data_IF_734525204743
#
_entry.id   IF_734525204743
#
_cell.length_a   1.000
_cell.length_b   1.000
_cell.length_c   1.000
_cell.angle_alpha   90.00
_cell.angle_beta   90.00
_cell.angle_gamma   90.00
#
_symmetry.space_group_name_H-M   'P 1'
#
loop_
_entity.id
_entity.type
_entity.pdbx_description
1 polymer ?
#
# COMPACT_ATOMS: atom_id res chain seq x y z
N UNK A 1 15.28 -30.15 3.84
CA UNK A 1 15.57 -29.28 2.78
C UNK A 1 14.20 -28.09 3.10
N UNK A 2 14.91 -26.87 2.71
CA UNK A 2 13.47 -25.48 2.85
C UNK A 2 13.21 -24.98 1.99
N UNK A 3 11.98 -25.20 2.00
CA UNK A 3 10.97 -24.35 0.67
C UNK A 3 9.89 -23.15 0.85
N UNK A 4 10.13 -22.42 -0.29
CA UNK A 4 9.22 -21.46 -0.20
C UNK A 4 7.59 -21.92 -0.72
N UNK A 5 6.64 -21.85 -0.04
CA UNK A 5 5.37 -21.77 -1.21
C UNK A 5 4.59 -21.19 -1.00
N UNK A 6 4.46 -20.89 -2.22
CA UNK A 6 3.56 -19.46 -2.47
C UNK A 6 2.06 -20.03 -2.59
N UNK A 7 1.33 -18.76 -2.32
CA UNK A 7 -0.06 -18.97 -2.84
C UNK A 7 -0.55 -17.61 -3.68
N UNK A 8 -1.23 -17.01 -4.46
CA UNK A 8 -1.77 -16.63 -4.91
C UNK A 8 -3.42 -16.27 -4.56
N UNK A 9 -3.89 -15.37 -3.82
CA UNK A 9 -5.41 -15.68 -3.11
C UNK A 9 -5.85 -14.75 -3.66
N UNK A 10 -7.00 -14.71 -3.33
CA UNK A 10 -8.14 -13.71 -3.26
C UNK A 10 -8.03 -12.40 -2.04
N UNK A 11 -7.63 -10.98 -2.64
CA UNK A 11 -7.42 -10.03 -0.96
C UNK A 11 -5.87 -10.33 -0.57
N UNK A 12 -5.22 -11.30 -1.02
CA UNK A 12 -3.94 -11.37 -0.25
C UNK A 12 -2.81 -12.63 -1.41
N UNK A 13 -1.83 -12.24 -1.13
CA UNK A 13 -0.21 -13.54 -1.70
C UNK A 13 0.00 -13.63 -0.46
N UNK A 14 0.37 -14.41 -0.52
CA UNK A 14 1.13 -15.37 0.79
C UNK A 14 2.60 -16.43 0.47
N UNK A 15 3.58 -16.48 1.20
CA UNK A 15 4.67 -16.72 1.19
C UNK A 15 4.97 -17.95 2.64
N UNK A 16 4.91 -18.96 2.58
CA UNK A 16 5.88 -19.25 3.92
C UNK A 16 6.94 -20.34 3.61
N UNK A 17 8.42 -20.18 4.21
CA UNK A 17 9.28 -20.89 3.91
C UNK A 17 9.23 -21.91 5.10
N UNK A 18 9.22 -23.04 4.82
CA UNK A 18 8.90 -24.46 5.45
C UNK A 18 9.76 -25.24 5.21
N UNK A 19 10.51 -25.73 6.77
CA UNK A 19 11.38 -26.47 6.60
C UNK A 19 10.78 -28.05 7.68
N UNK A 20 11.11 -29.16 7.11
CA UNK A 20 10.65 -30.38 7.90
C UNK A 20 9.03 -30.30 8.72
N UNK A 21 8.61 -29.92 7.86
CA UNK A 21 6.64 -29.62 8.18
C UNK A 21 6.68 -28.07 8.90
N UNK A 22 7.55 -27.39 9.64
CA UNK A 22 7.20 -26.30 10.21
C UNK A 22 7.61 -24.60 9.37
N UNK A 23 6.55 -23.79 9.12
CA UNK A 23 6.54 -22.57 8.72
C UNK A 23 7.78 -21.94 9.96
N UNK A 24 8.67 -21.23 9.06
CA UNK A 24 10.49 -20.43 9.66
C UNK A 24 9.87 -19.27 9.50
N UNK A 25 9.65 -18.44 8.05
CA UNK A 25 9.02 -17.33 7.66
C UNK A 25 8.04 -17.54 7.05
N UNK A 26 7.08 -16.21 7.54
CA UNK A 26 6.00 -16.04 6.55
C UNK A 26 5.94 -14.80 5.93
N UNK A 27 5.48 -14.28 4.75
CA UNK A 27 5.23 -13.35 4.26
C UNK A 27 3.66 -12.96 3.71
N UNK A 28 3.04 -11.77 3.89
CA UNK A 28 2.06 -11.69 3.70
C UNK A 28 1.95 -10.24 2.69
N UNK A 29 1.45 -10.36 1.09
CA UNK A 29 1.21 -8.85 0.50
C UNK A 29 -0.48 -8.94 0.16
N UNK A 30 -0.78 -7.57 0.64
CA UNK A 30 -1.94 -7.01 0.56
C UNK A 30 -2.13 -6.36 -0.43
N UNK A 31 -2.76 -6.33 -1.43
CA UNK A 31 -3.32 -5.24 -2.74
C UNK A 31 -3.07 -3.75 -2.38
N UNK A 32 -2.62 -2.82 -3.30
CA UNK A 32 -2.63 -1.71 -2.99
C UNK A 32 -1.62 -1.01 -2.53
N UNK A 33 -1.48 0.08 -2.21
CA UNK A 33 -0.07 0.82 -1.72
C UNK A 33 0.69 -0.10 -0.46
N UNK A 34 2.16 -0.02 -0.80
CA UNK A 34 3.07 -0.38 -0.44
C UNK A 34 3.99 0.65 0.40
N UNK A 35 4.48 0.54 1.79
CA UNK A 35 5.19 1.31 2.41
C UNK A 35 6.09 2.18 1.34
N UNK A 36 6.72 2.67 1.19
CA UNK A 36 7.75 3.59 0.30
C UNK A 36 7.09 3.74 -1.06
N UNK A 37 5.91 3.74 -1.76
CA UNK A 37 5.61 3.91 -2.58
C UNK A 37 5.46 5.38 -3.05
N UNK A 38 5.98 5.70 -4.10
CA UNK A 38 5.59 6.79 -4.70
C UNK A 38 4.80 7.21 -5.66
N UNK A 39 3.70 8.48 -5.11
CA UNK A 39 2.31 7.86 -6.09
C UNK A 39 1.57 9.11 -6.24
N UNK A 40 1.22 9.48 -7.33
CA UNK A 40 0.46 10.78 -7.55
C UNK A 40 -0.60 10.68 -6.93
N UNK A 41 -0.99 12.15 -6.38
CA UNK A 41 -2.37 12.12 -5.53
C UNK A 41 -2.89 12.97 -5.81
N UNK A 42 -4.43 13.50 -5.96
CA UNK A 42 -4.93 14.60 -5.85
C UNK A 42 -5.54 15.01 -4.28
N UNK A 43 -5.41 16.56 -3.88
CA UNK A 43 -5.63 16.90 -2.56
C UNK A 43 -7.61 16.98 -2.98
N UNK A 44 -8.74 16.16 -2.45
CA UNK A 44 -9.41 16.22 -2.30
C UNK A 44 -10.64 16.59 -1.18
N UNK A 45 -9.82 16.98 -0.04
CA UNK A 45 -10.03 17.55 1.07
C UNK A 45 -9.16 18.41 1.82
N UNK A 46 -9.26 19.20 1.66
CA UNK A 46 -8.06 20.52 2.43
C UNK A 46 -8.16 20.55 3.81
N UNK A 47 -9.31 20.37 4.42
CA UNK A 47 -9.78 20.43 6.00
C UNK A 47 -9.18 19.23 6.88
N UNK A 48 -9.13 18.47 5.78
CA UNK A 48 -8.62 16.40 6.31
C UNK A 48 -7.70 16.35 5.69
N UNK A 49 -6.94 17.01 4.89
CA UNK A 49 -5.65 16.49 4.31
C UNK A 49 -6.06 15.27 3.33
N UNK A 50 -7.15 15.00 3.09
CA UNK A 50 -7.69 13.37 2.28
C UNK A 50 -7.22 13.96 1.00
N UNK A 51 -6.33 12.97 0.19
CA UNK A 51 -6.22 12.80 -0.88
C UNK A 51 -6.71 11.35 -1.90
N UNK A 52 -7.22 11.83 -3.12
CA UNK A 52 -7.62 10.78 -3.81
C UNK A 52 -5.83 10.25 -4.68
N UNK A 53 -6.02 8.49 -4.90
CA UNK A 53 -4.90 7.61 -5.65
C UNK A 53 -5.72 7.70 -6.73
N UNK A 54 -4.76 7.61 -7.83
CA UNK A 54 -5.01 6.54 -9.18
C UNK A 54 -5.89 5.14 -8.83
N UNK A 55 -6.90 4.70 -9.24
CA UNK A 55 -7.42 3.49 -8.86
C UNK A 55 -8.31 3.61 -8.33
N UNK A 56 -8.70 4.82 -7.38
CA UNK A 56 -10.08 4.70 -6.52
C UNK A 56 -9.39 4.45 -5.27
N UNK A 57 -8.15 4.29 -4.53
CA UNK A 57 -7.80 4.57 -3.18
C UNK A 57 -7.74 6.07 -2.89
N UNK A 58 -7.64 6.27 -1.17
CA UNK A 58 -7.66 7.31 -0.46
C UNK A 58 -6.98 7.25 0.29
N UNK A 59 -6.09 8.04 0.92
CA UNK A 59 -5.12 8.28 1.36
C UNK A 59 -5.36 10.05 2.39
N UNK A 60 -4.22 10.25 3.50
CA UNK A 60 -4.04 11.16 4.43
C UNK A 60 -2.69 11.58 3.97
N UNK A 61 -2.87 13.01 3.94
CA UNK A 61 -1.13 13.50 3.74
C UNK A 61 -1.15 15.11 5.05
N UNK A 62 -0.65 14.54 5.33
CA UNK A 62 -0.21 15.43 6.68
C UNK A 62 1.49 15.60 7.09
N UNK A 63 1.89 16.31 7.35
CA UNK A 63 1.34 17.82 6.66
C UNK A 63 0.85 18.16 5.49
N UNK A 64 -0.09 18.93 5.01
CA UNK A 64 -0.15 19.46 3.43
C UNK A 64 0.62 20.34 2.97
N UNK A 65 1.98 19.87 2.03
CA UNK A 65 2.42 20.84 1.34
C UNK A 65 1.65 22.04 1.62
N UNK A 66 2.84 23.15 1.75
CA UNK A 66 2.47 24.57 1.39
C UNK A 66 2.11 25.01 -0.20
N UNK A 67 1.12 25.88 -0.29
CA UNK A 67 0.86 26.34 -1.60
C UNK A 67 -0.30 25.09 -2.12
N UNK A 68 -0.24 24.04 -1.62
CA UNK A 68 -1.33 23.49 -2.61
C UNK A 68 -2.66 23.41 -2.10
N UNK A 69 -3.52 23.75 -3.41
CA UNK A 69 -4.80 23.89 -3.37
C UNK A 69 -5.93 22.69 -3.27
N UNK A 70 -6.90 22.66 -2.98
CA UNK A 70 -8.17 22.03 -3.02
C UNK A 70 -8.34 21.56 -4.64
N UNK A 71 -8.36 20.39 -4.78
CA UNK A 71 -8.28 19.51 -6.01
C UNK A 71 -6.76 19.70 -7.21
N UNK A 72 -6.07 20.09 -6.46
CA UNK A 72 -4.21 20.13 -7.36
C UNK A 72 -3.70 18.78 -7.00
N UNK A 73 -3.37 18.81 -8.23
CA UNK A 73 -2.32 17.08 -7.85
C UNK A 73 -1.04 17.48 -7.28
N UNK A 74 -0.61 16.73 -6.48
CA UNK A 74 0.97 16.56 -5.62
C UNK A 74 1.70 16.94 -6.55
N UNK A 75 2.69 18.07 -7.04
CA UNK A 75 3.77 18.05 -8.03
C UNK A 75 4.85 16.88 -7.52
#
# INVERSE_FOLDING_TARGET
MAEWLYEAGIGENRAALVARGTIRKARIELPGLRADTIAIAKLIDRSTGKVALPGGGEALCDPLPKGVTQGASFP
#
